data_IF_536624664516
#
_entry.id   IF_536624664516
#
_cell.length_a   1.000
_cell.length_b   1.000
_cell.length_c   1.000
_cell.angle_alpha   90.00
_cell.angle_beta   90.00
_cell.angle_gamma   90.00
#
_symmetry.space_group_name_H-M   'P 1'
#
loop_
_entity.id
_entity.type
_entity.pdbx_description
1 polymer ?
#
# COMPACT_ATOMS: atom_id res chain seq x y z
N UNK A 1 -9.01 -22.03 -9.42
CA UNK A 1 -10.33 -21.20 -8.88
C UNK A 1 -10.51 -21.22 -7.59
N UNK A 2 -10.49 -22.30 -6.95
CA UNK A 2 -11.01 -22.38 -5.10
C UNK A 2 -10.40 -21.11 -4.59
N UNK A 3 -8.62 -21.15 -4.70
CA UNK A 3 -8.20 -20.50 -3.97
C UNK A 3 -7.77 -19.04 -4.26
N UNK A 4 -8.33 -18.47 -4.84
CA UNK A 4 -8.63 -17.06 -5.14
C UNK A 4 -10.09 -17.12 -4.81
N UNK A 5 -10.69 -17.32 -4.63
CA UNK A 5 -12.22 -16.99 -3.84
C UNK A 5 -11.93 -17.23 -2.77
N UNK A 6 -11.03 -18.36 -1.90
CA UNK A 6 -10.58 -18.30 -0.20
C UNK A 6 -9.91 -17.09 0.07
N UNK A 7 -8.86 -16.55 -1.13
CA UNK A 7 -7.75 -15.56 -0.96
C UNK A 7 -8.73 -13.78 -0.44
N UNK A 8 -9.55 -13.89 -2.11
CA UNK A 8 -10.46 -12.87 -1.91
C UNK A 8 -11.54 -12.44 -1.19
N UNK A 9 -12.39 -13.66 -0.34
CA UNK A 9 -12.95 -13.70 0.95
C UNK A 9 -12.29 -13.50 2.14
N UNK A 10 -11.28 -13.91 2.57
CA UNK A 10 -9.80 -13.53 3.24
C UNK A 10 -9.66 -11.96 3.21
N UNK A 11 -9.08 -11.50 2.28
CA UNK A 11 -9.02 -10.00 1.82
C UNK A 11 -10.08 -9.00 2.55
N UNK A 12 -11.19 -9.47 1.74
CA UNK A 12 -12.57 -9.11 2.04
C UNK A 12 -13.22 -8.75 3.85
N UNK A 13 -12.97 -10.02 4.30
CA UNK A 13 -12.91 -10.19 6.07
C UNK A 13 -12.12 -9.06 6.58
N UNK A 14 -10.52 -9.45 6.29
CA UNK A 14 -9.51 -8.30 6.66
C UNK A 14 -10.05 -6.96 6.83
N UNK A 15 -10.66 -6.53 5.23
CA UNK A 15 -10.95 -5.05 5.16
C UNK A 15 -12.03 -4.85 5.54
N UNK A 16 -12.78 -5.63 5.97
CA UNK A 16 -14.24 -5.29 6.70
C UNK A 16 -14.19 -4.84 8.30
N UNK A 17 -13.19 -6.30 8.36
CA UNK A 17 -12.56 -5.51 10.19
C UNK A 17 -12.08 -4.50 10.26
N UNK A 18 -11.09 -3.95 9.35
CA UNK A 18 -10.62 -2.81 9.32
C UNK A 18 -11.15 -1.39 9.51
N UNK A 19 -12.29 -1.81 8.72
CA UNK A 19 -12.92 -0.47 8.45
C UNK A 19 -14.00 -0.25 9.77
N UNK A 20 -14.39 -1.72 10.13
CA UNK A 20 -15.96 -1.34 11.35
C UNK A 20 -14.65 -1.15 12.63
N UNK A 21 -13.52 -1.73 13.10
CA UNK A 21 -12.83 -1.91 13.98
C UNK A 21 -12.13 -0.82 14.63
N UNK A 22 -11.85 0.45 13.58
CA UNK A 22 -11.37 1.40 13.86
C UNK A 22 -11.89 2.62 13.59
N UNK A 23 -12.06 3.60 14.46
CA UNK A 23 -12.41 5.16 13.40
C UNK A 23 -11.45 5.67 12.70
N UNK A 24 -12.02 5.82 11.64
CA UNK A 24 -11.11 6.01 10.50
C UNK A 24 -11.35 7.38 10.44
N UNK A 25 -11.64 8.46 11.71
CA UNK A 25 -11.58 9.86 11.62
C UNK A 25 -11.23 10.06 12.74
N UNK A 26 -9.77 10.73 12.82
CA UNK A 26 -8.81 11.34 13.26
C UNK A 26 -7.43 10.99 13.37
N UNK A 27 -6.80 11.96 12.65
CA UNK A 27 -5.27 11.56 11.88
C UNK A 27 -4.86 12.90 13.24
N UNK A 28 -4.05 11.71 14.22
CA UNK A 28 -3.04 12.65 15.20
C UNK A 28 -1.65 12.25 13.90
N UNK A 29 -1.15 13.71 14.06
CA UNK A 29 0.26 14.02 13.56
C UNK A 29 1.90 13.64 14.29
N UNK A 30 1.35 12.58 15.42
CA UNK A 30 2.16 12.30 15.99
C UNK A 30 2.22 10.73 15.24
N UNK A 31 3.75 10.20 16.14
CA UNK A 31 4.51 9.13 14.88
C UNK A 31 3.30 7.87 15.49
N UNK A 32 2.70 7.80 16.21
CA UNK A 32 1.71 6.53 16.35
C UNK A 32 0.24 6.64 15.45
N UNK A 33 -0.27 7.97 15.76
CA UNK A 33 -1.24 8.59 14.91
C UNK A 33 -1.07 8.44 13.58
N UNK A 34 0.22 9.02 12.58
CA UNK A 34 0.74 8.96 11.50
C UNK A 34 0.83 7.39 10.91
N UNK A 35 1.06 5.99 11.73
CA UNK A 35 1.43 4.89 11.52
C UNK A 35 0.23 4.57 11.20
N UNK A 36 -1.07 4.47 12.03
CA UNK A 36 -2.36 4.24 12.20
C UNK A 36 -2.96 5.05 10.65
N UNK A 37 -2.95 6.07 10.29
CA UNK A 37 -3.04 6.46 9.15
C UNK A 37 -3.13 5.79 7.93
N UNK A 38 -1.40 5.22 7.97
CA UNK A 38 -0.87 4.72 6.78
C UNK A 38 -1.46 2.76 7.17
N UNK A 39 -1.90 2.62 8.13
CA UNK A 39 -2.64 0.91 8.26
C UNK A 39 -4.13 1.75 7.85
N UNK A 40 -4.58 2.62 8.14
CA UNK A 40 -6.04 2.94 7.28
C UNK A 40 -6.63 3.40 6.11
N UNK A 41 -5.54 4.16 5.88
CA UNK A 41 -5.42 3.77 4.19
C UNK A 41 -5.30 2.70 3.76
N UNK A 42 -4.48 2.05 3.56
CA UNK A 42 -4.34 0.77 3.41
C UNK A 42 -5.43 -0.15 3.44
N UNK A 43 -6.22 -0.41 3.95
CA UNK A 43 -7.96 -0.93 4.12
C UNK A 43 -8.54 -0.48 3.41
N UNK A 44 -8.56 1.11 2.86
CA UNK A 44 -9.23 1.92 1.98
C UNK A 44 -9.01 1.96 0.68
N UNK A 45 -7.78 1.70 0.56
CA UNK A 45 -6.88 0.85 -0.45
C UNK A 45 -7.38 -0.27 -0.92
N UNK A 46 -7.08 -1.38 -0.06
CA UNK A 46 -8.08 -2.58 -0.28
C UNK A 46 -9.29 -2.70 -0.47
N UNK A 47 -10.80 -1.97 -0.18
CA UNK A 47 -11.82 -1.70 -0.10
C UNK A 47 -12.05 -1.68 -1.94
N UNK A 48 -10.63 -0.60 -2.43
CA UNK A 48 -11.00 0.24 -3.29
C UNK A 48 -10.54 -0.81 -4.45
N UNK A 49 -9.51 -1.72 -4.39
CA UNK A 49 -8.78 -2.98 -4.88
C UNK A 49 -10.34 -4.10 -4.96
N UNK A 50 -10.73 -4.09 -4.33
CA UNK A 50 -12.01 -5.61 -4.44
C UNK A 50 -13.11 -5.06 -5.38
N UNK A 51 -13.41 -3.65 -4.74
CA UNK A 51 -14.83 -3.19 -5.80
C UNK A 51 -13.93 -3.00 -7.08
N UNK A 52 -12.76 -2.52 -7.63
CA UNK A 52 -11.95 -2.69 -8.56
C UNK A 52 -12.07 -4.33 -9.69
N UNK A 53 -11.44 -5.18 -8.85
CA UNK A 53 -11.76 -6.51 -9.27
C UNK A 53 -13.14 -6.66 -9.54
N UNK A 54 -14.22 -6.65 -8.75
CA UNK A 54 -15.53 -7.01 -9.04
C UNK A 54 -16.10 -5.83 -9.97
N UNK A 55 -15.82 -5.25 -10.34
CA UNK A 55 -15.97 -3.94 -11.52
C UNK A 55 -15.48 -5.09 -13.24
N UNK A 56 -14.26 -5.35 -12.64
CA UNK A 56 -13.57 -5.45 -14.25
C UNK A 56 -14.05 -7.08 -14.36
N UNK A 57 -14.35 -7.59 -13.02
CA UNK A 57 -14.72 -9.15 -13.66
C UNK A 57 -16.27 -9.25 -14.14
N UNK A 58 -17.10 -8.06 -14.24
CA UNK A 58 -18.39 -7.75 -14.41
C UNK A 58 -18.29 -7.05 -16.13
N UNK A 59 -17.47 -6.43 -16.03
CA UNK A 59 -17.29 -5.46 -17.23
C UNK A 59 -16.65 -5.91 -18.60
N UNK A 60 -15.68 -7.34 -18.67
CA UNK A 60 -14.57 -7.85 -19.26
C UNK A 60 -15.22 -8.66 -20.02
N UNK A 61 -15.45 -8.76 -21.61
CA UNK A 61 -16.05 -9.49 -22.37
C UNK A 61 -16.20 -10.94 -21.77
N UNK A 62 -16.79 -12.10 -21.64
CA UNK A 62 -16.59 -13.58 -20.95
C UNK A 62 -16.18 -14.16 -22.50
N UNK A 63 -16.38 -13.91 -23.90
CA UNK A 63 -15.74 -14.77 -25.24
C UNK A 63 -14.37 -14.32 -25.46
N UNK A 64 -13.61 -13.43 -24.24
CA UNK A 64 -12.03 -13.54 -24.95
C UNK A 64 -11.40 -14.80 -24.49
N UNK A 65 -10.16 -15.39 -24.78
CA UNK A 65 -9.28 -16.50 -24.68
C UNK A 65 -8.76 -16.18 -23.04
N UNK A 66 -9.07 -17.60 -22.01
CA UNK A 66 -8.55 -17.47 -21.17
C UNK A 66 -7.72 -16.09 -20.39
N UNK A 67 -6.41 -16.62 -20.87
CA UNK A 67 -5.20 -15.86 -20.85
C UNK A 67 -5.48 -13.91 -20.89
N UNK A 68 -6.02 -13.21 -22.17
CA UNK A 68 -6.66 -12.22 -22.27
C UNK A 68 -7.80 -11.72 -21.42
N UNK A 69 -8.83 -12.85 -20.72
CA UNK A 69 -9.64 -12.48 -19.80
C UNK A 69 -8.73 -12.18 -18.58
N UNK A 70 -8.34 -12.91 -18.37
CA UNK A 70 -7.57 -12.80 -16.84
C UNK A 70 -6.71 -11.49 -16.42
N UNK A 71 -6.02 -11.05 -17.78
CA UNK A 71 -5.32 -10.37 -17.52
C UNK A 71 -5.80 -8.68 -17.69
N UNK A 72 -6.93 -8.66 -18.39
CA UNK A 72 -8.03 -7.63 -18.35
C UNK A 72 -8.74 -7.56 -16.49
N UNK A 73 -8.94 -8.42 -16.15
CA UNK A 73 -10.04 -8.61 -15.19
C UNK A 73 -8.98 -8.28 -14.00
N UNK A 74 -7.99 -8.65 -13.77
CA UNK A 74 -7.33 -7.97 -12.92
C UNK A 74 -6.21 -7.13 -13.13
N UNK A 75 -5.80 -6.33 -13.65
CA UNK A 75 -5.00 -5.22 -14.23
C UNK A 75 -5.67 -4.40 -13.35
N UNK A 76 -6.36 -3.87 -13.05
CA UNK A 76 -6.91 -2.58 -12.75
C UNK A 76 -7.07 -2.63 -10.63
N UNK A 77 -7.56 -3.72 -11.04
CA UNK A 77 -7.84 -3.59 -9.65
C UNK A 77 -6.18 -4.61 -8.97
N UNK A 78 -5.40 -4.98 -9.42
CA UNK A 78 -4.25 -5.35 -8.90
C UNK A 78 -3.14 -4.53 -8.69
N UNK A 79 -3.23 -3.42 -9.57
CA UNK A 79 -2.83 -2.14 -9.25
C UNK A 79 -3.02 -1.37 -8.34
N UNK A 80 -4.12 -0.98 -7.76
CA UNK A 80 -5.10 -0.59 -6.62
C UNK A 80 -4.67 -1.47 -5.79
N UNK A 81 -4.47 -2.50 -5.49
CA UNK A 81 -3.63 -3.31 -4.33
C UNK A 81 -2.78 -2.88 -4.56
N UNK A 82 -1.69 -2.83 -5.14
CA UNK A 82 -0.11 -2.28 -5.08
C UNK A 82 0.07 -1.29 -3.88
N UNK A 83 -0.99 -0.29 -4.45
CA UNK A 83 -1.12 0.83 -2.94
C UNK A 83 -1.44 0.59 -1.39
N UNK A 84 -1.95 -0.27 -1.28
CA UNK A 84 -2.60 -1.31 -0.32
C UNK A 84 -0.83 -2.13 0.29
N UNK A 85 -0.21 -2.88 -0.40
CA UNK A 85 0.90 -2.94 0.23
C UNK A 85 2.30 -2.60 0.28
N UNK A 86 1.91 -1.31 -1.02
CA UNK A 86 3.06 -0.14 -0.43
C UNK A 86 2.81 0.71 1.04
N UNK A 87 1.57 0.72 1.21
CA UNK A 87 1.51 1.57 2.67
C UNK A 87 1.88 0.52 3.66
N UNK A 88 1.50 -0.54 3.50
CA UNK A 88 1.77 -1.63 4.78
C UNK A 88 3.02 -1.84 4.48
N UNK A 89 3.95 -2.18 3.16
CA UNK A 89 5.53 -2.24 3.75
C UNK A 89 6.15 -0.82 4.40
N UNK A 90 5.61 0.53 3.89
CA UNK A 90 6.16 1.64 4.52
C UNK A 90 5.84 1.87 6.09
N UNK A 91 4.48 1.24 7.08
CA UNK A 91 4.46 1.12 8.16
C UNK A 91 5.38 0.25 8.44
N UNK A 92 5.49 -0.88 8.16
CA UNK A 92 6.35 -1.89 8.58
C UNK A 92 7.74 -1.44 8.50
N UNK A 93 8.14 -0.71 7.40
CA UNK A 93 9.90 -0.16 7.84
C UNK A 93 9.84 0.62 9.05
N UNK A 94 8.87 1.98 9.02
CA UNK A 94 8.89 2.63 10.14
C UNK A 94 8.48 1.76 11.33
N UNK A 95 7.70 0.93 11.64
CA UNK A 95 7.84 0.04 13.40
C UNK A 95 9.08 -0.68 13.59
N UNK A 96 9.66 -1.31 12.28
CA UNK A 96 10.83 -2.14 12.77
C UNK A 96 11.55 -1.07 12.45
N UNK A 97 12.07 -0.23 12.59
CA UNK A 97 12.82 1.06 12.58
C UNK A 97 12.78 1.54 13.98
N UNK A 98 11.91 1.78 14.62
CA UNK A 98 11.30 2.24 15.79
C UNK A 98 11.34 1.13 16.74
N UNK A 99 11.22 -0.29 16.47
CA UNK A 99 11.34 -1.13 17.52
C UNK A 99 12.87 -1.59 17.30
N UNK A 100 13.36 -1.24 16.43
CA UNK A 100 15.12 -1.58 16.55
C UNK A 100 15.96 -0.15 17.09
N UNK A 101 15.53 0.59 17.80
CA UNK A 101 16.02 1.71 18.50
C UNK A 101 16.13 2.29 17.13
N UNK A 102 15.95 2.63 15.89
CA UNK A 102 16.56 3.04 14.93
C UNK A 102 15.63 5.01 14.65
N UNK A 103 15.90 6.08 15.04
CA UNK A 103 15.57 7.46 14.72
C UNK A 103 15.34 7.39 13.59
N UNK A 104 14.60 7.64 12.87
CA UNK A 104 14.19 7.86 11.61
C UNK A 104 14.33 9.36 10.96
N UNK A 105 15.02 10.11 10.50
CA UNK A 105 14.71 11.12 10.59
C UNK A 105 13.72 12.00 9.50
N UNK A 106 12.72 11.42 9.96
CA UNK A 106 12.06 12.10 8.79
C UNK A 106 10.89 12.76 9.65
N UNK A 107 9.81 13.89 9.55
CA UNK A 107 8.82 13.77 10.93
C UNK A 107 7.43 13.29 10.63
N UNK A 108 6.91 13.23 11.27
CA UNK A 108 5.52 12.59 11.16
C UNK A 108 4.49 13.39 10.12
N UNK A 109 4.41 14.55 9.72
CA UNK A 109 3.85 15.32 9.21
C UNK A 109 4.02 15.32 7.65
N UNK A 110 5.33 14.81 7.72
CA UNK A 110 5.47 14.37 5.77
C UNK A 110 5.29 13.28 6.08
N UNK A 111 5.30 12.43 6.50
CA UNK A 111 4.69 10.71 6.59
C UNK A 111 3.55 10.66 6.58
N UNK A 112 2.74 11.59 6.81
CA UNK A 112 0.98 11.52 7.10
C UNK A 112 0.73 11.79 5.31
N UNK A 113 1.75 13.20 4.84
CA UNK A 113 1.39 14.02 4.11
C UNK A 113 1.63 12.40 2.39
N UNK A 114 3.11 11.79 2.84
CA UNK A 114 3.45 11.01 1.38
C UNK A 114 2.10 9.70 1.66
N UNK A 115 1.46 9.64 2.54
CA UNK A 115 0.22 8.40 3.13
C UNK A 115 -0.63 9.05 2.36
N UNK A 116 -1.00 10.47 2.72
CA UNK A 116 -2.20 10.70 2.05
C UNK A 116 -2.24 10.97 0.28
N UNK A 117 -1.14 11.27 0.11
CA UNK A 117 -0.83 11.46 -1.82
C UNK A 117 -1.00 9.99 -2.66
N UNK A 118 -0.82 8.86 -2.03
CA UNK A 118 -1.04 7.63 -2.04
C UNK A 118 -2.33 7.32 -2.23
N UNK A 119 -3.30 7.90 -1.32
CA UNK A 119 -4.64 7.75 -0.64
C UNK A 119 -5.69 8.49 -1.89
N UNK A 120 -4.75 9.94 -2.47
CA UNK A 120 -5.35 10.31 -3.30
C UNK A 120 -5.41 9.77 -4.62
N UNK A 121 -4.43 9.10 -4.56
CA UNK A 121 -3.83 8.39 -5.98
C UNK A 121 -5.16 7.19 -5.96
N UNK A 122 -5.10 6.17 -5.12
CA UNK A 122 -6.11 5.59 -4.94
C UNK A 122 -7.82 5.70 -5.16
N UNK A 123 -7.83 7.23 -5.09
CA UNK A 123 -9.61 7.65 -5.08
C UNK A 123 -9.50 8.02 -7.01
N UNK A 124 -8.26 8.57 -6.90
CA UNK A 124 -8.13 9.07 -8.47
C UNK A 124 -7.84 7.83 -9.33
N UNK A 125 -8.14 6.51 -9.64
CA UNK A 125 -8.30 5.11 -9.97
C UNK A 125 -9.32 5.10 -10.24
N UNK A 126 -10.39 5.28 -9.21
CA UNK A 126 -12.00 5.22 -9.32
C UNK A 126 -12.35 5.98 -10.52
N UNK A 127 -11.64 7.17 -10.62
CA UNK A 127 -12.30 7.67 -11.74
C UNK A 127 -11.83 7.43 -13.20
N UNK A 128 -10.79 6.73 -13.27
CA UNK A 128 -10.45 6.23 -14.36
C UNK A 128 -11.64 4.60 -14.73
N UNK A 129 -11.66 4.33 -14.04
CA UNK A 129 -13.21 3.16 -13.99
C UNK A 129 -14.63 3.66 -14.63
N UNK A 130 -14.66 5.02 -14.03
CA UNK A 130 -15.61 5.93 -14.64
C UNK A 130 -15.54 6.75 -15.76
N UNK A 131 -14.42 6.55 -16.34
CA UNK A 131 -14.16 7.41 -17.36
C UNK A 131 -13.87 6.55 -18.84
N UNK A 132 -13.57 5.34 -18.19
CA UNK A 132 -12.97 4.57 -19.62
C UNK A 132 -12.94 2.97 -19.51
N UNK A 133 -13.41 2.61 -20.66
CA UNK A 133 -13.84 1.01 -20.72
C UNK A 133 -12.25 0.37 -20.14
N UNK A 134 -12.77 -0.58 -19.15
CA UNK A 134 -11.68 -1.69 -18.39
C UNK A 134 -10.83 -2.34 -19.75
N UNK A 135 -11.50 -2.41 -20.80
CA UNK A 135 -10.51 -3.20 -21.78
C UNK A 135 -9.70 -2.05 -22.63
N UNK A 136 -9.73 -1.23 -22.66
CA UNK A 136 -9.52 0.37 -23.35
C UNK A 136 -7.86 0.23 -22.85
N UNK A 137 -7.04 1.07 -23.94
CA UNK A 137 -5.34 1.33 -23.68
C UNK A 137 -5.62 2.79 -22.72
N UNK A 138 -6.40 3.61 -22.51
CA UNK A 138 -6.26 4.76 -21.89
C UNK A 138 -6.26 3.96 -20.28
N UNK A 139 -6.98 3.42 -19.76
CA UNK A 139 -7.47 2.52 -18.64
C UNK A 139 -6.32 1.62 -18.17
N UNK A 140 -5.68 1.05 -18.72
CA UNK A 140 -4.34 0.66 -18.74
C UNK A 140 -3.27 1.61 -18.79
N UNK A 141 -3.02 2.36 -19.02
CA UNK A 141 -2.45 3.16 -19.06
C UNK A 141 -2.49 4.16 -17.78
N UNK A 142 -3.35 4.74 -17.66
CA UNK A 142 -3.71 5.54 -16.69
C UNK A 142 -3.39 4.93 -15.38
N UNK A 143 -4.07 3.55 -14.87
CA UNK A 143 -3.85 2.70 -13.59
C UNK A 143 -2.48 2.57 -13.24
N UNK A 144 -1.56 2.39 -14.12
CA UNK A 144 -0.10 2.35 -14.64
C UNK A 144 0.50 3.62 -14.43
N UNK A 145 0.14 4.57 -15.04
CA UNK A 145 0.65 5.63 -14.39
C UNK A 145 0.03 6.34 -12.89
N UNK A 146 -1.11 6.17 -12.72
CA UNK A 146 -1.20 6.73 -11.65
C UNK A 146 -0.64 5.42 -9.84
N UNK A 147 -0.08 4.55 -10.66
CA UNK A 147 0.74 3.55 -9.63
C UNK A 147 2.01 3.83 -9.50
N UNK A 148 2.74 4.20 -10.81
CA UNK A 148 4.12 4.72 -10.98
C UNK A 148 4.14 6.00 -10.04
N UNK A 149 3.13 6.82 -10.52
CA UNK A 149 3.52 8.61 -9.94
C UNK A 149 3.35 8.65 -8.60
N UNK A 150 1.98 8.04 -8.21
CA UNK A 150 0.95 7.87 -6.66
C UNK A 150 1.91 7.07 -6.01
N UNK A 151 2.05 6.08 -6.07
CA UNK A 151 2.42 4.73 -5.63
C UNK A 151 3.33 4.72 -4.61
N UNK A 152 4.17 4.90 -6.06
CA UNK A 152 6.51 5.06 -5.73
C UNK A 152 6.69 5.91 -5.08
N UNK A 153 5.92 7.47 -4.99
CA UNK A 153 6.86 8.39 -4.45
C UNK A 153 7.21 8.52 -3.16
N UNK A 154 6.65 7.33 -2.35
CA UNK A 154 6.63 7.66 -1.04
C UNK A 154 7.72 6.86 -0.55
N UNK A 155 8.04 5.33 -1.58
CA UNK A 155 8.92 4.87 -1.10
C UNK A 155 10.70 5.21 -1.21
N UNK A 156 10.90 6.15 -2.22
CA UNK A 156 12.68 6.28 -2.23
C UNK A 156 12.65 7.16 -1.03
N UNK A 157 11.43 7.95 -0.56
CA UNK A 157 11.83 9.60 0.42
C UNK A 157 11.60 8.51 1.95
N UNK A 158 10.96 7.70 2.29
CA UNK A 158 11.02 6.76 3.27
C UNK A 158 12.18 5.72 3.77
N UNK A 159 12.60 5.02 2.40
CA UNK A 159 13.76 4.25 2.33
C UNK A 159 14.91 4.82 2.62
N UNK A 160 15.15 6.12 2.03
CA UNK A 160 16.62 7.09 2.51
C UNK A 160 16.28 7.58 3.66
N UNK A 161 15.40 7.99 4.25
CA UNK A 161 15.31 8.16 5.95
C UNK A 161 15.44 6.99 6.24
N UNK A 162 14.91 6.07 6.65
CA UNK A 162 15.21 4.52 7.14
C UNK A 162 16.84 3.75 6.89
N UNK A 163 17.51 4.26 5.51
CA UNK A 163 18.63 4.20 5.24
C UNK A 163 19.31 4.93 6.56
N UNK A 164 19.18 6.40 6.19
CA UNK A 164 20.29 7.49 6.98
C UNK A 164 19.89 6.88 8.27
N UNK A 165 18.82 6.60 8.78
CA UNK A 165 18.61 6.14 10.47
C UNK A 165 19.82 5.19 10.76
N UNK A 166 19.34 4.12 9.84
CA UNK A 166 20.32 2.87 10.21
C UNK A 166 21.53 2.88 10.09
N UNK A 167 22.15 4.16 9.32
CA UNK A 167 23.48 4.11 9.06
C UNK A 167 24.14 4.97 10.47
N UNK A 168 23.37 5.99 10.76
CA UNK A 168 23.42 6.91 12.45
C UNK A 168 23.58 5.83 13.62
N UNK A 169 22.91 4.91 13.79
CA UNK A 169 22.19 3.44 14.50
C UNK A 169 23.89 2.68 14.82
N UNK A 170 24.16 1.97 13.32
CA UNK A 170 25.36 1.44 13.53
C UNK A 170 26.42 2.33 13.81
N UNK A 171 26.88 3.76 13.32
CA UNK A 171 27.69 4.18 13.77
C UNK A 171 28.11 4.62 15.73
N UNK A 172 26.44 4.50 16.02
CA UNK A 172 26.10 5.17 17.31
C UNK A 172 26.67 3.65 18.38
N UNK A 173 27.38 2.78 17.80
CA UNK A 173 27.70 1.29 18.76
C UNK A 173 26.93 -0.09 18.82
N UNK A 174 27.29 -0.84 19.62
CA UNK A 174 27.06 -1.92 19.15
C UNK A 174 25.40 -1.93 19.68
N UNK A 175 24.86 -3.06 18.62
CA UNK A 175 23.62 -3.38 18.77
C UNK A 175 23.18 -4.34 20.10
N UNK A 176 22.23 -4.51 20.55
CA UNK A 176 21.52 -5.33 21.44
C UNK A 176 21.10 -6.43 20.75
N UNK A 177 21.55 -7.39 21.70
CA UNK A 177 21.15 -8.67 20.69
C UNK A 177 19.64 -8.85 20.13
N UNK A 178 18.67 -8.52 21.09
CA UNK A 178 17.42 -8.74 21.25
C UNK A 178 16.84 -7.91 19.73
N UNK A 179 17.45 -6.66 19.40
CA UNK A 179 17.17 -5.79 17.98
C UNK A 179 17.89 -6.27 16.59
N UNK A 180 18.79 -7.13 17.03
CA UNK A 180 19.79 -7.81 16.05
C UNK A 180 18.69 -8.12 14.45
N UNK A 181 17.53 -9.79 15.07
CA UNK A 181 16.71 -9.56 13.82
C UNK A 181 15.63 -9.00 13.58
N UNK A 182 15.22 -7.40 14.27
CA UNK A 182 14.28 -6.70 13.50
C UNK A 182 15.70 -5.80 12.52
N UNK A 183 16.55 -5.48 12.94
CA UNK A 183 17.72 -4.90 11.99
C UNK A 183 17.91 -5.72 11.03
N UNK A 184 17.91 -7.09 11.16
CA UNK A 184 18.37 -7.92 9.54
C UNK A 184 16.77 -8.06 8.71
N UNK A 185 15.79 -7.84 9.51
CA UNK A 185 14.16 -7.64 8.48
C UNK A 185 14.44 -6.69 7.64
N UNK A 186 14.60 -5.32 8.52
CA UNK A 186 14.55 -3.85 8.03
C UNK A 186 15.88 -3.85 7.27
N UNK A 187 16.67 -4.55 6.81
CA UNK A 187 17.89 -4.15 5.90
C UNK A 187 17.35 -5.47 4.78
N UNK A 188 16.75 -6.52 5.08
CA UNK A 188 16.50 -7.14 3.76
C UNK A 188 15.24 -6.87 3.22
N UNK A 189 14.21 -6.00 3.72
CA UNK A 189 13.36 -5.44 3.21
C UNK A 189 13.29 -4.15 2.40
N UNK A 190 14.55 -3.52 2.83
CA UNK A 190 14.57 -2.34 1.92
C UNK A 190 15.60 -2.34 0.70
#
# INVERSE_FOLDING_TARGET
KGGLLVFAAGAALLVARGLFASPLVGVRLDGAGTLRFGVNAAIVAGAVALIAFVWSLLAVPRDLEARAYYELAFWGGGHVLQFAWTLLLLVAWLLLADASGVRVPISPRVVALLFGIQLLAVFATTLVYLAYDVTSVEHHRLQTWLMRIGGALAIPVIAAAVALGLARRVRGGPVPAQARPLLAALVVSL
#
